data_IF_727327657640
#
_entry.id   IF_727327657640
#
_cell.length_a   1.000
_cell.length_b   1.000
_cell.length_c   1.000
_cell.angle_alpha   90.00
_cell.angle_beta   90.00
_cell.angle_gamma   90.00
#
_symmetry.space_group_name_H-M   'P 1'
#
loop_
_entity.id
_entity.type
_entity.pdbx_description
1 polymer ?
#
# COMPACT_ATOMS: atom_id res chain seq x y z
N UNK A 1 -58.52 -33.08 -85.40
CA UNK A 1 -59.14 -31.57 -84.58
C UNK A 1 -59.02 -32.43 -83.22
N UNK A 2 -58.92 -31.93 -82.33
CA UNK A 2 -59.68 -32.31 -80.54
C UNK A 2 -58.35 -32.54 -79.65
N UNK A 3 -57.86 -31.23 -79.49
CA UNK A 3 -57.25 -31.51 -78.16
C UNK A 3 -57.32 -32.36 -77.10
N UNK A 4 -56.59 -33.29 -76.45
CA UNK A 4 -56.64 -33.75 -74.67
C UNK A 4 -55.54 -33.40 -74.03
N UNK A 5 -56.08 -32.06 -73.27
CA UNK A 5 -54.89 -31.64 -72.30
C UNK A 5 -55.07 -32.60 -70.96
N UNK A 6 -53.80 -33.19 -70.78
CA UNK A 6 -53.38 -33.63 -69.74
C UNK A 6 -53.10 -32.69 -68.37
N UNK A 7 -54.12 -32.79 -67.43
CA UNK A 7 -54.14 -32.09 -66.02
C UNK A 7 -52.75 -32.78 -65.30
N UNK A 8 -51.56 -32.15 -65.00
CA UNK A 8 -50.55 -32.96 -63.81
C UNK A 8 -50.77 -32.08 -62.74
N UNK A 9 -50.98 -32.70 -61.77
CA UNK A 9 -51.38 -32.03 -60.44
C UNK A 9 -49.75 -32.93 -59.88
N UNK A 10 -49.12 -32.10 -59.17
CA UNK A 10 -48.11 -31.46 -58.69
C UNK A 10 -48.65 -31.72 -56.91
N UNK A 11 -48.07 -32.65 -56.78
CA UNK A 11 -48.14 -32.80 -54.67
C UNK A 11 -46.75 -32.02 -54.29
N UNK A 12 -46.87 -30.82 -53.78
CA UNK A 12 -46.29 -30.25 -52.58
C UNK A 12 -46.26 -30.87 -51.64
N UNK A 13 -45.44 -31.59 -51.13
CA UNK A 13 -45.01 -31.94 -49.77
C UNK A 13 -44.30 -30.93 -48.79
N UNK A 14 -45.35 -30.41 -48.46
CA UNK A 14 -44.52 -28.92 -46.95
C UNK A 14 -44.18 -30.12 -46.22
N UNK A 15 -42.48 -30.21 -46.30
CA UNK A 15 -41.74 -30.32 -44.94
C UNK A 15 -41.88 -29.97 -44.03
N UNK A 16 -42.56 -29.68 -42.93
CA UNK A 16 -42.37 -28.54 -41.55
C UNK A 16 -40.65 -29.13 -40.84
N UNK A 17 -40.21 -28.06 -40.85
CA UNK A 17 -38.62 -28.30 -40.02
C UNK A 17 -38.98 -28.04 -38.73
N UNK A 18 -39.46 -29.04 -37.87
CA UNK A 18 -39.51 -28.45 -36.20
C UNK A 18 -37.96 -27.32 -36.27
N UNK A 19 -37.72 -26.83 -36.19
CA UNK A 19 -36.70 -25.97 -35.61
C UNK A 19 -36.74 -26.17 -33.90
N UNK A 20 -36.23 -27.17 -33.11
CA UNK A 20 -35.49 -26.96 -31.74
C UNK A 20 -34.90 -25.49 -31.30
N UNK A 21 -35.82 -24.55 -30.98
CA UNK A 21 -35.05 -23.34 -30.79
C UNK A 21 -34.07 -23.83 -29.42
N UNK A 22 -32.80 -23.96 -29.53
CA UNK A 22 -32.17 -24.54 -28.28
C UNK A 22 -32.55 -22.88 -27.15
N UNK A 23 -33.12 -23.17 -26.55
CA UNK A 23 -33.23 -21.91 -25.42
C UNK A 23 -32.43 -21.76 -24.30
N UNK A 24 -31.54 -20.42 -25.10
CA UNK A 24 -30.19 -20.09 -23.86
C UNK A 24 -30.81 -19.83 -22.49
N UNK A 25 -30.00 -20.49 -21.59
CA UNK A 25 -29.96 -19.91 -20.00
C UNK A 25 -30.33 -18.53 -20.44
N UNK A 26 -31.13 -18.10 -19.12
CA UNK A 26 -31.58 -16.79 -19.81
C UNK A 26 -30.81 -16.09 -18.22
N UNK A 27 -30.01 -15.64 -18.50
CA UNK A 27 -29.38 -14.95 -17.59
C UNK A 27 -29.71 -14.29 -16.70
N UNK A 28 -29.41 -14.56 -15.49
CA UNK A 28 -30.27 -13.99 -14.22
C UNK A 28 -29.57 -13.05 -13.94
N UNK A 29 -30.42 -11.76 -14.17
CA UNK A 29 -30.60 -10.21 -14.07
C UNK A 29 -30.57 -10.17 -12.27
N UNK A 30 -29.26 -9.61 -12.04
CA UNK A 30 -29.51 -9.15 -10.73
C UNK A 30 -28.73 -8.10 -10.20
N UNK A 31 -29.70 -7.06 -9.79
CA UNK A 31 -29.76 -5.92 -9.32
C UNK A 31 -28.16 -5.46 -8.68
N UNK A 32 -27.32 -4.23 -9.44
CA UNK A 32 -26.48 -3.68 -8.85
C UNK A 32 -26.40 -3.88 -7.27
N UNK A 33 -25.47 -4.50 -6.21
CA UNK A 33 -25.05 -3.96 -4.61
C UNK A 33 -25.31 -2.80 -4.87
N UNK A 34 -25.79 -1.78 -4.04
CA UNK A 34 -25.42 -0.53 -4.01
C UNK A 34 -23.74 -0.30 -3.11
N UNK A 35 -23.60 -0.90 -2.61
CA UNK A 35 -22.13 -1.42 -1.56
C UNK A 35 -21.50 -2.65 -1.76
N UNK A 36 -20.39 -2.38 -2.22
CA UNK A 36 -19.85 -3.70 -2.53
C UNK A 36 -19.63 -4.87 -0.82
N UNK A 37 -19.88 -6.10 -1.25
CA UNK A 37 -19.72 -7.22 -0.08
C UNK A 37 -18.70 -7.20 0.41
N UNK A 38 -18.54 -7.17 1.62
CA UNK A 38 -16.94 -7.27 2.54
C UNK A 38 -16.22 -8.54 2.42
N UNK A 39 -16.24 -9.82 1.90
CA UNK A 39 -15.40 -10.69 1.20
C UNK A 39 -15.43 -10.37 -0.09
N UNK A 40 -16.17 -9.94 -1.01
CA UNK A 40 -15.60 -9.68 -2.46
C UNK A 40 -14.49 -8.77 -2.17
N UNK A 41 -15.14 -7.97 -1.45
CA UNK A 41 -13.54 -6.81 -1.05
C UNK A 41 -12.35 -6.90 -0.29
N UNK A 42 -11.98 -8.00 0.43
CA UNK A 42 -11.20 -8.68 1.07
C UNK A 42 -10.24 -9.30 0.05
N UNK A 43 -11.21 -10.80 -1.16
CA UNK A 43 -10.36 -11.28 -1.95
C UNK A 43 -9.45 -9.79 -3.33
N UNK A 44 -10.52 -8.62 -3.60
CA UNK A 44 -9.64 -7.76 -4.36
C UNK A 44 -8.69 -7.34 -3.62
N UNK A 45 -8.32 -6.98 -2.47
CA UNK A 45 -7.36 -6.60 -1.57
C UNK A 45 -6.03 -7.97 -1.52
N UNK A 46 -6.25 -9.25 -1.60
CA UNK A 46 -5.33 -10.25 -1.97
C UNK A 46 -5.04 -9.99 -3.16
N UNK A 47 -5.94 -10.15 -3.76
CA UNK A 47 -5.37 -9.81 -5.63
C UNK A 47 -4.29 -9.33 -6.11
N UNK A 48 -5.12 -7.40 -5.27
CA UNK A 48 -4.21 -6.31 -5.29
C UNK A 48 -2.79 -6.73 -4.81
N UNK A 49 -2.46 -6.85 -4.01
CA UNK A 49 -0.98 -7.82 -3.11
C UNK A 49 -0.53 -8.20 -3.97
N UNK A 50 -1.27 -9.53 -4.14
CA UNK A 50 -0.54 -10.80 -4.69
C UNK A 50 -0.15 -10.56 -6.17
N UNK A 51 -0.72 -9.64 -6.95
CA UNK A 51 -0.56 -9.44 -8.27
C UNK A 51 0.98 -9.37 -8.95
N UNK A 52 1.35 -9.04 -9.90
CA UNK A 52 2.52 -8.91 -10.37
C UNK A 52 2.52 -8.36 -11.48
N UNK A 53 1.58 -7.31 -12.25
CA UNK A 53 1.54 -6.76 -12.92
C UNK A 53 1.82 -5.15 -13.01
N UNK A 54 2.39 -4.62 -14.10
CA UNK A 54 3.06 -3.49 -14.75
C UNK A 54 2.16 -1.64 -13.90
N UNK A 55 0.73 -1.99 -13.50
CA UNK A 55 -0.13 -1.48 -12.81
C UNK A 55 -1.10 -1.97 -12.65
N UNK A 56 -1.64 -1.32 -11.71
CA UNK A 56 -2.68 -1.77 -10.43
C UNK A 56 -2.64 -2.67 -9.39
N UNK A 57 -0.92 -3.13 -8.97
CA UNK A 57 -0.45 -3.84 -8.17
C UNK A 57 0.37 -3.27 -6.92
N UNK A 58 0.11 -4.05 -5.67
CA UNK A 58 0.59 -3.36 -4.28
C UNK A 58 2.49 -2.76 -4.74
N UNK A 59 2.76 -3.72 -5.36
CA UNK A 59 3.71 -3.57 -5.19
C UNK A 59 4.72 -2.60 -6.19
N UNK A 60 4.28 -2.43 -7.45
CA UNK A 60 4.02 -1.62 -8.68
C UNK A 60 3.97 -0.10 -8.53
N UNK A 61 2.61 0.11 -7.28
CA UNK A 61 2.62 1.39 -7.09
C UNK A 61 3.35 1.31 -5.54
N UNK A 62 3.93 0.89 -4.72
CA UNK A 62 4.33 1.53 -4.16
C UNK A 62 5.81 1.94 -4.27
N UNK A 63 6.42 0.83 -5.35
CA UNK A 63 7.79 1.58 -6.30
C UNK A 63 7.74 2.80 -7.03
N UNK A 64 6.23 3.67 -7.80
CA UNK A 64 6.14 4.53 -8.26
C UNK A 64 5.92 5.68 -6.83
N UNK A 65 5.68 4.95 -6.22
CA UNK A 65 5.50 6.28 -4.87
C UNK A 65 7.38 6.49 -4.31
N UNK A 66 7.85 5.65 -4.40
CA UNK A 66 9.25 5.93 -3.69
C UNK A 66 10.29 5.72 -4.98
N UNK A 67 10.20 5.62 -6.40
CA UNK A 67 10.90 6.46 -6.95
C UNK A 67 10.47 7.88 -7.45
N UNK A 68 9.05 8.14 -7.31
CA UNK A 68 9.21 9.94 -6.62
C UNK A 68 9.81 10.55 -5.79
N UNK A 69 9.97 9.65 -4.52
CA UNK A 69 10.60 10.01 -3.43
C UNK A 69 12.22 10.11 -3.48
N UNK A 70 12.75 9.25 -4.39
CA UNK A 70 14.09 9.30 -4.87
C UNK A 70 14.33 10.16 -5.53
N UNK A 71 13.57 10.67 -6.87
CA UNK A 71 13.76 11.61 -7.64
C UNK A 71 13.88 13.19 -7.34
N UNK A 72 13.12 13.05 -5.80
CA UNK A 72 12.96 14.56 -4.89
C UNK A 72 14.08 14.24 -4.39
N UNK A 73 14.49 13.47 -4.04
CA UNK A 73 15.87 13.28 -2.93
C UNK A 73 17.31 13.73 -3.80
N UNK A 74 17.01 13.22 -4.83
CA UNK A 74 18.30 13.04 -5.34
C UNK A 74 18.53 14.66 -6.15
N UNK A 75 17.53 15.58 -6.44
CA UNK A 75 17.53 16.86 -6.89
C UNK A 75 17.45 17.47 -6.36
N UNK A 76 16.73 17.47 -4.86
CA UNK A 76 17.06 18.48 -3.67
C UNK A 76 18.54 18.17 -2.93
N UNK A 77 19.27 16.98 -2.90
CA UNK A 77 20.51 16.78 -2.54
C UNK A 77 21.66 17.61 -3.57
N UNK A 78 21.51 17.32 -4.52
CA UNK A 78 22.07 18.36 -5.94
C UNK A 78 22.33 19.51 -5.31
N UNK A 79 21.15 20.38 -5.24
CA UNK A 79 21.36 21.49 -5.08
C UNK A 79 21.58 22.44 -3.61
N UNK A 80 22.06 21.66 -2.52
CA UNK A 80 22.40 21.68 -1.19
C UNK A 80 23.39 21.88 -1.26
N UNK A 81 24.81 21.06 -1.77
CA UNK A 81 26.38 20.85 -1.53
C UNK A 81 26.49 20.07 -0.45
N UNK A 82 28.04 19.87 -0.30
CA UNK A 82 28.06 18.71 0.68
C UNK A 82 27.73 19.57 2.23
N UNK A 83 28.03 20.68 2.77
CA UNK A 83 27.94 21.14 3.97
C UNK A 83 26.55 21.60 4.29
N UNK A 84 25.34 21.19 3.35
CA UNK A 84 23.99 21.64 3.85
C UNK A 84 23.24 19.88 3.74
N UNK A 85 23.61 19.07 3.23
CA UNK A 85 23.51 17.67 3.35
C UNK A 85 23.59 17.37 4.95
N UNK A 86 24.50 17.43 5.38
CA UNK A 86 24.28 17.14 6.57
C UNK A 86 23.80 17.60 7.45
N UNK A 87 22.31 18.60 7.94
CA UNK A 87 21.03 18.82 8.28
C UNK A 87 20.57 18.11 7.72
N UNK A 88 19.95 17.97 6.51
CA UNK A 88 19.01 17.49 5.92
C UNK A 88 18.82 15.84 6.21
N UNK A 89 17.40 15.75 6.66
CA UNK A 89 16.78 14.15 7.20
C UNK A 89 15.38 13.70 6.11
N UNK A 90 15.42 12.39 5.98
CA UNK A 90 14.20 12.17 6.14
C UNK A 90 13.32 11.13 7.36
N UNK A 91 12.02 11.62 7.45
CA UNK A 91 11.46 10.46 8.14
C UNK A 91 10.76 9.66 7.35
N UNK A 92 11.00 8.52 8.10
CA UNK A 92 10.09 7.05 7.12
C UNK A 92 9.13 6.64 8.82
N UNK A 93 7.74 6.23 8.45
CA UNK A 93 7.12 4.98 9.17
C UNK A 93 7.52 4.04 9.19
N UNK A 94 7.49 3.17 9.74
CA UNK A 94 7.53 1.58 9.66
C UNK A 94 6.29 0.42 8.69
N UNK A 95 5.14 0.54 9.47
CA UNK A 95 4.69 -0.18 9.54
C UNK A 95 3.71 -0.11 7.93
N UNK A 96 3.80 -1.35 7.01
CA UNK A 96 3.31 -0.83 5.85
C UNK A 96 3.86 0.24 4.62
N UNK A 97 5.03 0.76 5.68
CA UNK A 97 6.70 1.94 4.43
C UNK A 97 7.70 1.65 4.52
N UNK A 98 7.95 0.70 5.69
CA UNK A 98 9.40 0.28 5.65
C UNK A 98 9.50 -1.14 5.87
N UNK A 99 8.82 -1.87 6.70
CA UNK A 99 8.27 -3.08 6.53
C UNK A 99 7.11 -3.52 6.25
N UNK A 100 6.96 -4.68 5.54
CA UNK A 100 5.78 -5.27 5.49
C UNK A 100 4.68 -6.53 6.05
N UNK A 101 4.04 -6.13 6.41
CA UNK A 101 2.83 -6.89 7.84
C UNK A 101 1.90 -7.44 7.31
N UNK A 102 1.77 -7.43 5.79
CA UNK A 102 1.14 -8.71 5.27
C UNK A 102 0.44 -10.29 5.71
N UNK A 103 1.48 -10.48 6.25
CA UNK A 103 1.70 -12.16 6.26
C UNK A 103 0.15 -12.16 7.54
N UNK A 104 0.43 -10.66 8.71
CA UNK A 104 -0.61 -11.36 9.72
C UNK A 104 -1.28 -10.07 9.39
N UNK A 105 -1.44 -9.64 8.28
CA UNK A 105 -2.70 -8.88 8.00
C UNK A 105 -3.63 -9.79 7.52
N UNK A 106 -3.01 -10.83 6.63
CA UNK A 106 -4.35 -11.87 5.52
C UNK A 106 -4.17 -12.71 6.79
N UNK A 107 -3.52 -12.75 7.12
CA UNK A 107 -3.86 -13.99 8.54
C UNK A 107 -5.00 -13.63 9.62
N UNK A 108 -5.14 -12.32 10.00
CA UNK A 108 -6.13 -11.64 10.64
C UNK A 108 -7.58 -11.43 9.94
N UNK A 109 -7.18 -11.83 8.85
CA UNK A 109 -8.53 -11.40 7.87
C UNK A 109 -8.72 -9.75 7.85
N UNK A 110 -7.27 -9.10 7.88
CA UNK A 110 -7.50 -7.77 7.64
C UNK A 110 -8.48 -6.86 8.84
N UNK A 111 -8.29 -7.63 10.26
CA UNK A 111 -8.47 -7.35 11.37
C UNK A 111 -7.57 -6.59 12.07
N UNK A 112 -7.61 -6.22 13.24
CA UNK A 112 -6.57 -6.40 14.41
C UNK A 112 -6.99 -6.78 15.50
N UNK A 113 -6.30 -7.67 15.43
CA UNK A 113 -5.97 -8.63 16.72
C UNK A 113 -4.62 -8.58 17.40
N UNK A 114 -5.08 -7.31 18.59
CA UNK A 114 -3.47 -7.01 19.45
C UNK A 114 -2.90 -8.46 19.91
N UNK A 115 -2.76 -9.71 19.96
CA UNK A 115 -2.35 -10.60 20.52
C UNK A 115 -1.64 -10.77 19.56
N UNK A 116 -1.92 -11.77 18.06
CA UNK A 116 -1.56 -11.89 16.82
C UNK A 116 -0.44 -10.80 16.27
N UNK A 117 -0.63 -9.39 16.84
CA UNK A 117 -0.13 -8.55 16.33
C UNK A 117 1.31 -8.24 16.67
N UNK A 118 1.54 -8.51 18.63
CA UNK A 118 2.54 -8.78 18.91
C UNK A 118 3.29 -9.77 18.94
N UNK A 119 2.59 -10.61 18.68
CA UNK A 119 3.23 -11.86 18.40
C UNK A 119 4.28 -11.86 16.96
N UNK A 120 3.18 -11.11 16.31
CA UNK A 120 3.93 -11.12 15.02
C UNK A 120 5.38 -10.44 15.22
N UNK A 121 5.48 -8.95 15.51
CA UNK A 121 6.52 -7.97 15.98
C UNK A 121 7.53 -8.60 16.44
N UNK A 122 7.76 -9.74 17.65
CA UNK A 122 8.18 -10.60 18.22
C UNK A 122 9.24 -11.35 17.63
N UNK A 123 8.51 -12.19 16.15
CA UNK A 123 9.01 -13.17 14.82
C UNK A 123 10.24 -11.80 14.40
N UNK A 124 10.04 -10.60 14.40
CA UNK A 124 11.41 -9.78 13.70
C UNK A 124 11.34 -10.33 12.30
N UNK A 125 10.49 -10.60 11.47
CA UNK A 125 10.54 -11.09 10.63
C UNK A 125 9.77 -10.43 9.09
N UNK A 126 9.23 -9.19 9.47
CA UNK A 126 8.56 -8.52 8.23
C UNK A 126 9.88 -7.77 7.84
N UNK A 127 9.11 -8.59 6.26
CA UNK A 127 10.25 -7.92 5.45
C UNK A 127 10.58 -6.75 5.13
N UNK A 128 11.27 -6.35 4.17
CA UNK A 128 11.20 -4.62 3.72
C UNK A 128 10.26 -4.26 2.46
N UNK A 129 10.06 -3.27 2.07
CA UNK A 129 9.52 -2.64 1.38
C UNK A 129 10.25 -2.61 0.37
N UNK A 130 10.74 -3.25 -0.67
CA UNK A 130 11.91 -2.78 -1.54
C UNK A 130 12.04 -1.50 -1.77
N UNK A 131 10.90 -0.67 -2.23
CA UNK A 131 10.65 1.10 -2.99
C UNK A 131 11.19 1.69 -1.34
N UNK A 132 10.79 1.43 -0.52
CA UNK A 132 11.54 2.51 0.82
C UNK A 132 13.02 1.83 1.20
N UNK A 133 13.15 0.93 1.18
CA UNK A 133 14.90 0.64 1.33
C UNK A 133 15.66 0.92 0.42
N UNK A 134 14.86 1.01 -0.90
CA UNK A 134 16.13 1.84 -2.05
C UNK A 134 16.37 3.30 -1.35
N UNK A 135 14.94 4.00 -0.79
CA UNK A 135 15.10 5.36 -0.70
C UNK A 135 16.09 5.44 0.28
N UNK A 136 15.76 4.66 1.56
CA UNK A 136 17.00 4.35 2.57
C UNK A 136 18.37 4.50 1.72
N UNK A 137 18.75 3.72 1.29
CA UNK A 137 19.78 3.29 0.61
C UNK A 137 20.52 4.85 -0.05
N UNK A 138 19.77 5.27 -0.87
CA UNK A 138 19.68 6.24 -1.46
C UNK A 138 19.80 7.29 -0.79
N UNK A 139 19.71 7.87 0.44
CA UNK A 139 19.62 8.82 0.98
C UNK A 139 20.89 8.85 1.98
N UNK A 140 21.40 7.69 2.30
CA UNK A 140 22.14 7.35 3.23
C UNK A 140 23.77 8.13 2.38
N UNK A 141 23.77 7.70 0.93
CA UNK A 141 24.66 7.73 -0.04
C UNK A 141 24.88 8.91 -0.83
N UNK A 142 23.60 9.90 -0.11
CA UNK A 142 23.99 11.12 -0.45
C UNK A 142 24.33 11.91 0.98
N UNK A 143 24.28 11.66 2.40
CA UNK A 143 24.68 11.70 3.47
C UNK A 143 23.53 12.30 4.18
N UNK A 144 22.36 12.08 4.00
CA UNK A 144 20.81 12.56 4.23
C UNK A 144 20.66 11.80 5.66
N UNK A 145 20.37 12.26 6.81
CA UNK A 145 19.67 11.90 7.86
C UNK A 145 18.51 10.30 7.59
N UNK A 146 18.31 9.39 8.43
CA UNK A 146 16.92 9.28 8.24
C UNK A 146 16.31 8.55 9.73
N UNK A 147 15.12 9.08 10.09
CA UNK A 147 14.44 9.22 11.20
C UNK A 147 13.08 7.77 11.07
N UNK A 148 13.57 7.14 12.12
CA UNK A 148 12.37 6.38 11.73
C UNK A 148 10.92 6.85 13.25
N UNK A 149 9.57 7.16 11.81
CA UNK A 149 8.61 7.25 13.67
C UNK A 149 7.25 6.31 13.47
N UNK A 150 7.53 5.33 14.77
CA UNK A 150 6.16 4.08 14.39
C UNK A 150 4.97 4.52 15.47
N UNK A 151 3.91 4.22 15.21
CA UNK A 151 3.09 4.11 16.62
C UNK A 151 3.38 2.67 17.10
N UNK A 152 3.72 1.95 16.77
CA UNK A 152 4.59 0.63 17.66
C UNK A 152 4.68 1.10 19.50
N UNK A 153 4.52 0.20 20.37
CA UNK A 153 4.58 0.68 22.02
C UNK A 153 6.02 0.59 21.68
N UNK A 154 6.51 1.33 23.06
CA UNK A 154 7.86 1.45 23.03
C UNK A 154 8.56 0.22 23.42
N UNK A 155 7.65 -0.75 24.46
CA UNK A 155 7.99 -1.96 25.05
C UNK A 155 8.29 -2.95 23.68
N UNK A 156 8.11 -2.59 22.52
CA UNK A 156 8.31 -2.93 21.38
C UNK A 156 10.09 -2.61 20.03
N UNK A 157 10.62 -2.15 20.88
CA UNK A 157 11.27 -1.32 20.33
C UNK A 157 12.41 -2.35 19.61
N UNK A 158 13.19 -2.98 20.87
CA UNK A 158 14.17 -4.17 20.40
C UNK A 158 13.80 -4.71 19.45
N UNK A 159 12.99 -5.41 19.16
CA UNK A 159 12.02 -6.38 18.34
C UNK A 159 11.93 -5.59 16.87
N UNK A 160 11.36 -4.19 17.17
CA UNK A 160 11.75 -3.59 15.91
C UNK A 160 13.08 -3.20 15.52
N UNK A 161 14.02 -2.96 16.26
CA UNK A 161 15.27 -2.62 15.95
C UNK A 161 16.15 -3.59 15.35
N UNK A 162 16.13 -4.60 15.73
CA UNK A 162 16.58 -5.93 15.11
C UNK A 162 16.10 -6.43 14.02
N UNK A 163 14.50 -6.16 13.64
CA UNK A 163 13.80 -6.41 12.64
C UNK A 163 14.49 -5.12 11.11
N UNK A 164 14.41 -4.25 11.65
CA UNK A 164 14.65 -2.97 10.81
C UNK A 164 16.13 -3.57 10.32
N UNK A 165 17.22 -3.93 11.04
CA UNK A 165 18.47 -4.36 10.97
C UNK A 165 18.53 -5.63 9.87
N UNK A 166 17.84 -6.89 10.09
CA UNK A 166 17.84 -7.89 9.10
C UNK A 166 17.26 -7.50 8.23
N UNK A 167 16.56 -6.43 8.06
CA UNK A 167 15.88 -6.21 6.74
C UNK A 167 16.87 -5.31 5.48
N UNK A 168 17.58 -4.68 6.16
CA UNK A 168 18.91 -4.06 5.78
C UNK A 168 18.89 -2.44 5.78
N UNK A 169 17.92 -2.08 7.09
CA UNK A 169 18.04 -0.36 7.41
C UNK A 169 19.54 -0.82 8.55
N UNK A 170 20.43 0.11 8.05
CA UNK A 170 21.36 0.36 8.92
C UNK A 170 21.67 1.69 9.52
N UNK A 171 22.35 1.81 10.21
CA UNK A 171 22.75 3.58 10.66
C UNK A 171 22.00 4.68 10.72
N UNK A 172 20.36 4.92 10.96
CA UNK A 172 19.82 5.46 11.04
C UNK A 172 19.90 6.56 12.31
N UNK A 173 19.55 7.90 11.96
CA UNK A 173 20.29 8.74 13.11
C UNK A 173 18.95 8.89 14.33
N UNK A 174 17.43 8.03 14.06
CA UNK A 174 16.86 8.03 15.04
C UNK A 174 15.65 7.13 14.80
N UNK A 175 15.10 6.69 16.13
CA UNK A 175 14.21 5.68 16.24
C UNK A 175 13.13 5.93 17.36
N UNK A 176 12.41 6.26 16.49
CA UNK A 176 10.56 6.79 17.49
C UNK A 176 9.67 5.97 17.66
N UNK A 177 9.32 5.40 19.17
CA UNK A 177 8.41 4.30 18.80
C UNK A 177 7.49 5.34 20.15
N UNK A 178 6.24 4.79 20.07
CA UNK A 178 5.21 5.60 20.53
C UNK A 178 5.11 4.84 22.29
N UNK A 179 5.83 5.80 22.98
CA UNK A 179 5.69 5.48 25.01
C UNK A 179 3.94 5.42 25.51
N UNK A 180 4.26 5.91 26.28
CA UNK A 180 2.50 5.97 27.36
C UNK A 180 2.81 7.51 27.09
N UNK A 181 1.09 7.27 26.75
CA UNK A 181 0.37 8.28 25.71
C UNK A 181 -1.07 8.72 26.61
N UNK A 182 -2.10 10.18 26.41
CA UNK A 182 -3.17 10.57 27.05
C UNK A 182 -3.81 9.79 26.15
N UNK A 183 -4.98 9.22 25.94
CA UNK A 183 -6.19 8.61 25.12
C UNK A 183 -6.50 9.49 24.22
N UNK A 184 -6.24 10.70 24.33
CA UNK A 184 -6.26 11.78 23.56
C UNK A 184 -5.55 12.33 22.82
N UNK A 185 -4.48 11.95 22.84
CA UNK A 185 -3.16 12.43 21.64
C UNK A 185 -3.25 10.84 20.48
N UNK A 186 -3.91 12.19 19.23
CA UNK A 186 -3.79 11.30 18.22
C UNK A 186 -2.49 10.33 17.45
N UNK A 187 -2.51 9.96 16.42
CA UNK A 187 -1.43 9.20 15.89
C UNK A 187 -0.84 10.19 15.31
N UNK A 188 -1.22 11.36 14.60
CA UNK A 188 -0.91 12.41 14.07
C UNK A 188 -0.16 13.47 15.17
N UNK A 189 -0.65 13.66 16.47
CA UNK A 189 -0.20 14.49 17.30
C UNK A 189 1.00 14.12 17.49
N UNK A 190 1.13 12.71 18.11
CA UNK A 190 2.36 11.88 18.01
C UNK A 190 3.26 11.94 17.21
N UNK A 191 3.08 11.28 16.42
CA UNK A 191 4.28 11.93 14.92
C UNK A 191 4.52 13.35 14.77
N UNK A 192 4.04 13.85 14.50
CA UNK A 192 4.04 15.39 14.19
C UNK A 192 5.23 16.18 15.43
N UNK A 193 4.61 15.53 16.68
CA UNK A 193 5.58 16.14 17.78
C UNK A 193 6.76 15.69 17.78
N UNK A 194 7.15 14.41 17.57
CA UNK A 194 8.50 13.31 16.88
C UNK A 194 9.08 14.55 15.59
N UNK A 195 8.54 14.52 14.60
CA UNK A 195 8.90 15.48 13.51
C UNK A 195 9.80 17.02 14.22
N UNK A 196 8.50 17.28 15.21
CA UNK A 196 8.76 18.67 16.12
C UNK A 196 10.31 18.32 16.97
N UNK A 197 10.61 17.65 17.44
CA UNK A 197 11.97 17.01 18.27
C UNK A 197 12.98 17.23 17.28
N UNK A 198 13.02 16.47 16.40
CA UNK A 198 14.05 16.60 14.84
C UNK A 198 14.64 17.94 14.51
N UNK A 199 13.58 18.34 14.21
CA UNK A 199 13.53 20.05 13.98
C UNK A 199 14.09 20.98 14.61
N UNK A 200 13.64 20.78 16.13
CA UNK A 200 14.11 21.62 17.28
C UNK A 200 15.81 21.21 17.59
N UNK A 201 16.13 19.91 17.09
CA UNK A 201 17.82 19.63 17.59
C UNK A 201 18.33 19.75 16.12
N UNK A 202 17.98 20.74 15.15
CA UNK A 202 18.44 21.53 13.96
C UNK A 202 18.20 20.68 12.69
N UNK A 203 17.41 19.93 12.58
CA UNK A 203 17.60 19.09 11.10
C UNK A 203 16.54 19.78 10.66
N UNK A 204 16.83 19.41 9.11
CA UNK A 204 15.68 19.61 7.81
C UNK A 204 15.18 18.65 6.93
N UNK A 205 13.46 18.33 7.75
CA UNK A 205 13.13 17.85 7.42
C UNK A 205 12.40 17.79 6.03
N UNK A 206 13.26 17.21 4.91
CA UNK A 206 12.93 17.47 3.57
C UNK A 206 11.83 16.08 2.91
N UNK A 207 11.71 15.04 3.26
CA UNK A 207 11.27 13.54 2.74
C UNK A 207 10.14 13.55 4.19
N UNK A 208 8.70 13.44 3.81
CA UNK A 208 8.51 12.42 5.33
C UNK A 208 7.46 11.33 4.15
N UNK A 209 7.84 10.28 4.74
CA UNK A 209 6.77 8.83 3.66
C UNK A 209 6.25 8.08 5.29
N UNK A 210 4.92 7.92 4.57
CA UNK A 210 4.17 6.97 5.29
C UNK A 210 3.10 6.19 4.80
N UNK A 211 2.83 5.06 4.85
CA UNK A 211 0.97 4.74 4.02
C UNK A 211 0.15 5.40 5.39
N UNK A 212 -0.27 5.83 6.28
CA UNK A 212 -1.12 6.78 6.72
C UNK A 212 -1.15 8.39 6.95
N UNK A 213 -2.61 8.81 6.63
CA UNK A 213 -2.62 10.41 6.86
C UNK A 213 -1.83 10.73 7.91
N UNK A 214 -2.17 10.02 8.71
CA UNK A 214 -1.94 10.44 10.46
C UNK A 214 -0.20 10.29 10.62
N UNK A 215 0.80 9.91 9.27
CA UNK A 215 2.53 9.67 9.08
C UNK A 215 2.74 11.38 8.79
N UNK A 216 1.92 12.08 7.69
CA UNK A 216 2.21 12.91 7.13
C UNK A 216 1.16 14.46 7.58
N UNK A 217 0.42 14.29 8.58
CA UNK A 217 -0.36 15.29 8.64
C UNK A 217 0.81 16.34 10.24
N UNK A 218 0.07 17.31 10.24
CA UNK A 218 0.33 17.82 11.60
C UNK A 218 1.76 18.63 11.21
N UNK A 219 2.01 19.35 11.97
CA UNK A 219 3.31 20.40 12.11
C UNK A 219 4.47 19.93 12.57
N UNK A 220 5.60 20.72 12.75
CA UNK A 220 6.08 20.57 11.11
C UNK A 220 5.83 19.60 10.03
N UNK A 221 6.00 20.45 8.63
CA UNK A 221 5.99 19.30 7.65
C UNK A 221 7.10 19.35 7.09
N UNK A 222 7.34 18.16 6.10
CA UNK A 222 8.83 18.16 5.35
C UNK A 222 8.39 18.92 3.83
N UNK A 223 9.79 19.35 3.50
CA UNK A 223 9.57 20.13 1.73
C UNK A 223 8.55 18.97 1.29
N UNK A 224 8.46 17.64 0.76
CA UNK A 224 7.59 16.81 0.25
C UNK A 224 7.23 15.60 1.30
N UNK A 225 5.93 15.33 1.51
CA UNK A 225 4.79 14.10 1.86
C UNK A 225 4.88 13.30 0.95
N UNK A 226 5.17 11.87 1.06
CA UNK A 226 4.66 11.06 -0.01
C UNK A 226 3.80 9.98 0.77
N UNK A 227 2.65 10.28 0.32
CA UNK A 227 1.48 8.77 0.94
C UNK A 227 1.94 7.39 -0.17
N UNK A 228 2.44 6.31 0.57
CA UNK A 228 2.09 4.98 0.08
C UNK A 228 0.75 4.63 -0.18
N UNK A 229 0.49 3.63 -0.77
CA UNK A 229 -0.81 2.71 -0.72
C UNK A 229 -0.52 1.60 0.51
N UNK A 230 -1.62 1.77 1.15
CA UNK A 230 -2.26 0.62 1.96
C UNK A 230 -3.69 0.99 2.12
N UNK A 231 -4.75 0.15 1.69
CA UNK A 231 -5.97 -0.35 1.66
C UNK A 231 -6.36 -1.36 2.54
N UNK A 232 -5.28 -1.93 3.50
CA UNK A 232 -5.59 -3.03 4.10
C UNK A 232 -6.41 -2.49 5.55
N UNK A 233 -5.79 -1.49 5.59
CA UNK A 233 -6.17 -0.95 7.39
C UNK A 233 -6.19 0.76 7.20
N UNK A 234 -6.61 1.60 7.94
CA UNK A 234 -6.82 2.77 8.04
C UNK A 234 -6.54 2.99 10.04
N UNK A 235 -5.42 4.17 9.83
CA UNK A 235 -5.31 4.75 11.25
C UNK A 235 -6.00 6.33 11.09
N UNK A 236 -6.97 6.56 12.07
CA UNK A 236 -7.37 7.89 12.15
C UNK A 236 -6.32 9.04 12.18
#
# INVERSE_FOLDING_TARGET
>A
MRSSKSLLRLFALLLISAGLAAQTPSSIRVSQEPEPNLGKLKLRLVAYHDCKGDQGCYVTDLNRQSDRAIAFLQQRTAKAGEKLALVLDIVLDIDETSLSNWDVEKQDDFGYISKDWNAWVDTRKAPPIAGTLRLYNEALKHGVSVFFITGRAEAQRDATSENLKTAGYHDWAGLALRGDHPATQTTADYKSGERKKIVDAGYKIILNVGDQMSDLNGSPQAELSVKLPNPFYYIP
#
